data_IF_788933897943
#
_entry.id   IF_788933897943
#
_cell.length_a   1.000
_cell.length_b   1.000
_cell.length_c   1.000
_cell.angle_alpha   90.00
_cell.angle_beta   90.00
_cell.angle_gamma   90.00
#
_symmetry.space_group_name_H-M   'P 1'
#
loop_
_entity.id
_entity.type
_entity.pdbx_description
1 polymer ?
#
# COMPACT_ATOMS: atom_id res chain seq x y z
N UNK A 1 16.17 -39.79 21.71
CA UNK A 1 16.42 -38.39 21.46
C UNK A 1 17.11 -37.49 21.95
N UNK A 2 18.04 -36.65 21.76
CA UNK A 2 18.63 -36.07 22.29
C UNK A 2 18.21 -35.15 22.97
N UNK A 3 18.35 -34.59 24.67
CA UNK A 3 17.43 -33.48 24.85
C UNK A 3 18.33 -32.08 24.03
N UNK A 4 19.15 -31.73 22.96
CA UNK A 4 18.99 -30.67 22.64
C UNK A 4 17.61 -30.45 21.21
N UNK A 5 17.64 -31.94 21.19
CA UNK A 5 16.15 -31.77 20.18
C UNK A 5 15.25 -31.74 20.69
N UNK A 6 14.84 -32.16 22.09
CA UNK A 6 13.20 -32.12 22.65
C UNK A 6 13.43 -30.50 22.97
N UNK A 7 14.13 -29.95 23.13
CA UNK A 7 14.30 -28.29 23.76
C UNK A 7 14.30 -27.52 22.57
N UNK A 8 14.51 -27.98 21.12
CA UNK A 8 14.60 -27.23 19.72
C UNK A 8 13.04 -27.19 19.41
N UNK A 9 11.98 -28.60 20.00
CA UNK A 9 11.11 -29.11 19.30
C UNK A 9 10.13 -28.34 20.17
N UNK A 10 9.96 -28.17 21.99
CA UNK A 10 9.36 -27.41 22.64
C UNK A 10 9.47 -25.79 22.05
N UNK A 11 10.84 -25.77 22.01
CA UNK A 11 11.10 -23.57 22.43
C UNK A 11 10.26 -23.86 20.43
N UNK A 12 10.04 -24.53 19.13
CA UNK A 12 9.44 -24.20 18.31
C UNK A 12 8.04 -24.37 18.64
N UNK A 13 7.50 -25.22 19.02
CA UNK A 13 5.66 -25.47 19.74
C UNK A 13 5.35 -23.57 20.66
N UNK A 14 6.31 -23.08 21.32
CA UNK A 14 5.83 -22.35 21.71
C UNK A 14 6.06 -20.87 21.14
N UNK A 15 6.82 -21.11 20.47
CA UNK A 15 6.83 -19.97 19.15
C UNK A 15 5.70 -19.49 18.28
N UNK A 16 5.51 -20.85 17.86
CA UNK A 16 4.37 -21.48 16.54
C UNK A 16 2.81 -21.23 17.34
N UNK A 17 2.83 -21.64 18.39
CA UNK A 17 1.54 -21.99 19.45
C UNK A 17 1.28 -20.06 19.34
N UNK A 18 2.11 -19.12 20.21
CA UNK A 18 2.69 -18.03 20.41
C UNK A 18 1.76 -16.76 18.87
N UNK A 19 2.37 -17.38 17.93
CA UNK A 19 2.33 -16.27 16.47
C UNK A 19 0.93 -16.74 16.34
N UNK A 20 0.39 -18.04 16.05
CA UNK A 20 -1.04 -18.56 15.90
C UNK A 20 -2.15 -18.04 16.88
N UNK A 21 -1.68 -17.98 18.22
CA UNK A 21 -2.49 -17.24 19.44
C UNK A 21 -2.90 -15.73 19.02
N UNK A 22 -1.83 -15.04 18.62
CA UNK A 22 -2.03 -13.62 18.20
C UNK A 22 -2.22 -13.05 16.84
N UNK A 23 -2.27 -14.20 15.77
CA UNK A 23 -3.00 -13.76 14.55
C UNK A 23 -4.51 -14.17 15.10
N UNK A 24 -4.90 -14.83 15.62
CA UNK A 24 -6.36 -14.98 16.42
C UNK A 24 -7.07 -13.89 16.88
N UNK A 25 -5.99 -13.48 18.03
CA UNK A 25 -6.45 -12.05 18.63
C UNK A 25 -7.14 -10.71 17.57
N UNK A 26 -5.89 -11.00 16.64
CA UNK A 26 -5.58 -9.66 15.82
C UNK A 26 -7.08 -9.89 14.76
N UNK A 27 -7.54 -11.29 14.01
CA UNK A 27 -8.80 -11.17 12.99
C UNK A 27 -10.08 -10.67 14.01
N UNK A 28 -10.24 -11.22 15.68
CA UNK A 28 -11.34 -11.01 16.31
C UNK A 28 -11.40 -9.68 16.81
N UNK A 29 -10.28 -8.84 17.28
CA UNK A 29 -10.10 -7.37 17.18
C UNK A 29 -10.65 -6.84 16.20
N UNK A 30 -10.08 -7.32 14.88
CA UNK A 30 -10.34 -6.41 13.38
C UNK A 30 -11.91 -6.68 12.89
N UNK A 31 -12.03 -7.86 13.11
CA UNK A 31 -13.79 -8.28 12.86
C UNK A 31 -14.66 -7.31 13.93
N UNK A 32 -14.37 -7.20 15.19
CA UNK A 32 -15.21 -6.15 15.85
C UNK A 32 -15.17 -4.83 15.54
N UNK A 33 -14.05 -4.45 15.34
CA UNK A 33 -13.94 -3.01 14.55
C UNK A 33 -14.54 -3.08 13.90
N UNK A 34 -14.54 -3.64 12.38
CA UNK A 34 -15.52 -3.54 11.59
C UNK A 34 -17.30 -3.47 11.72
N UNK A 35 -17.85 -4.44 12.57
CA UNK A 35 -19.19 -4.44 13.29
C UNK A 35 -19.79 -3.33 14.20
N UNK A 36 -18.31 -2.70 14.55
CA UNK A 36 -18.37 -1.97 15.86
C UNK A 36 -18.51 -0.13 15.51
N UNK A 37 -17.63 -0.72 14.20
CA UNK A 37 -17.90 1.03 13.69
C UNK A 37 -18.92 1.15 12.79
N UNK A 38 -19.62 2.59 12.68
CA UNK A 38 -20.20 3.03 11.77
C UNK A 38 -19.09 3.95 10.87
N UNK A 39 -18.51 3.46 9.81
CA UNK A 39 -18.12 3.68 8.89
C UNK A 39 -18.32 5.07 8.37
N UNK A 40 -19.35 4.84 7.90
CA UNK A 40 -20.26 6.52 7.07
C UNK A 40 -20.02 7.71 8.39
N UNK A 41 -19.90 7.12 9.71
CA UNK A 41 -19.65 8.38 10.80
C UNK A 41 -18.26 8.91 11.10
N UNK A 42 -17.22 7.96 10.83
CA UNK A 42 -15.89 7.85 10.45
C UNK A 42 -15.01 8.67 9.18
N UNK A 43 -15.90 8.37 8.23
CA UNK A 43 -15.19 9.29 7.11
C UNK A 43 -15.45 10.61 6.92
N UNK A 44 -16.60 10.79 7.77
CA UNK A 44 -16.38 12.65 8.16
C UNK A 44 -15.31 13.07 8.99
N UNK A 45 -14.42 12.07 9.69
CA UNK A 45 -13.34 12.62 10.12
C UNK A 45 -11.88 12.32 9.20
N UNK A 46 -12.39 12.21 7.74
CA UNK A 46 -10.71 11.23 7.15
C UNK A 46 -9.64 12.48 6.77
N UNK A 47 -10.87 14.05 7.14
CA UNK A 47 -9.87 14.83 6.97
C UNK A 47 -8.52 15.26 8.17
N UNK A 48 -9.25 14.55 9.19
CA UNK A 48 -8.89 14.69 10.74
C UNK A 48 -7.57 13.21 10.61
N UNK A 49 -7.81 12.50 10.15
CA UNK A 49 -7.49 11.62 9.82
C UNK A 49 -5.66 11.45 9.15
N UNK A 50 -6.37 11.90 7.85
CA UNK A 50 -5.55 12.50 6.74
C UNK A 50 -4.27 13.23 7.62
N UNK A 51 -4.75 14.91 8.19
CA UNK A 51 -3.92 15.35 8.90
C UNK A 51 -3.12 14.89 10.23
N UNK A 52 -3.43 14.43 10.72
CA UNK A 52 -2.40 13.74 12.13
C UNK A 52 -1.58 12.98 11.18
N UNK A 53 -1.72 12.25 10.15
CA UNK A 53 -0.72 11.69 9.04
C UNK A 53 0.34 12.04 8.35
N UNK A 54 -0.60 13.16 8.07
CA UNK A 54 0.80 14.21 7.26
C UNK A 54 1.05 15.56 8.05
N UNK A 55 1.03 16.00 9.54
CA UNK A 55 1.66 16.05 10.82
C UNK A 55 3.00 15.24 11.16
N UNK A 56 2.92 14.12 11.22
CA UNK A 56 3.32 13.03 11.91
C UNK A 56 3.95 11.95 11.04
N UNK A 57 4.04 10.94 10.84
CA UNK A 57 4.61 9.91 10.13
C UNK A 57 5.22 10.07 8.70
N UNK A 58 4.07 10.42 7.72
CA UNK A 58 3.98 11.68 6.76
C UNK A 58 4.63 12.91 6.64
N UNK A 59 5.05 13.72 7.24
CA UNK A 59 5.25 15.26 7.40
C UNK A 59 5.98 14.94 6.14
N UNK A 60 7.28 14.83 5.36
CA UNK A 60 7.77 14.84 4.04
C UNK A 60 6.90 14.78 3.05
N UNK A 61 5.76 14.69 3.10
CA UNK A 61 4.59 14.52 1.88
C UNK A 61 4.31 16.33 1.94
N UNK A 62 3.68 16.71 3.15
CA UNK A 62 3.88 17.98 2.91
C UNK A 62 4.78 19.07 2.61
N UNK A 63 5.74 19.03 3.04
CA UNK A 63 7.41 19.14 2.77
C UNK A 63 7.55 19.75 0.91
N UNK A 64 6.96 18.33 0.37
CA UNK A 64 7.22 18.32 -1.03
C UNK A 64 6.05 18.71 -2.08
N UNK A 65 5.03 19.05 -1.05
CA UNK A 65 3.54 19.83 -1.41
C UNK A 65 4.07 21.40 -1.86
N UNK A 66 5.37 21.84 -1.27
CA UNK A 66 5.69 23.18 -1.34
C UNK A 66 4.48 24.28 -0.48
N UNK A 67 3.44 23.65 0.21
CA UNK A 67 2.19 24.60 0.44
C UNK A 67 1.25 24.00 0.04
N UNK A 68 0.91 23.73 -1.11
CA UNK A 68 0.19 22.83 -2.11
C UNK A 68 -1.19 22.51 -1.16
N UNK A 69 -2.46 22.47 -1.36
CA UNK A 69 -3.40 21.56 -0.61
C UNK A 69 -3.11 20.11 -0.79
N UNK A 70 -3.23 19.37 0.37
CA UNK A 70 -3.60 17.89 0.50
C UNK A 70 -5.06 17.69 0.30
N UNK A 71 -5.73 17.40 -0.90
CA UNK A 71 -7.16 17.07 -0.45
C UNK A 71 -7.52 15.78 0.11
N UNK A 72 -6.44 14.70 0.01
CA UNK A 72 -6.25 12.87 -0.06
C UNK A 72 -5.58 12.19 -0.52
N UNK A 73 -4.61 11.52 0.35
CA UNK A 73 -3.61 10.77 -0.34
C UNK A 73 -3.79 9.05 -0.39
N UNK A 74 -3.26 8.25 -1.06
CA UNK A 74 -2.48 6.99 -0.75
C UNK A 74 -1.46 6.06 -0.98
N UNK A 75 -1.35 5.22 -0.77
CA UNK A 75 -0.10 4.23 -1.04
C UNK A 75 -0.52 3.97 -2.50
N UNK A 76 0.14 3.52 -2.90
CA UNK A 76 0.83 2.71 -4.44
C UNK A 76 1.83 1.89 -4.47
N UNK A 77 1.78 0.81 -5.46
CA UNK A 77 3.06 0.06 -5.54
C UNK A 77 3.52 -0.29 -6.79
N UNK A 78 4.28 -0.99 -7.48
CA UNK A 78 4.71 -0.79 -9.60
C UNK A 78 3.77 -2.17 -9.82
N UNK A 79 2.94 -2.19 -10.50
CA UNK A 79 1.88 -3.60 -10.63
C UNK A 79 3.10 -4.15 -11.64
N UNK A 80 4.09 -4.85 -11.23
CA UNK A 80 5.25 -5.38 -11.83
C UNK A 80 4.48 -6.81 -12.03
N UNK A 81 3.58 -6.86 -13.03
CA UNK A 81 3.14 -8.46 -13.64
C UNK A 81 4.52 -9.25 -13.99
N UNK A 82 4.18 -10.60 -13.37
CA UNK A 82 5.41 -11.37 -13.12
C UNK A 82 5.57 -12.15 -14.83
N UNK A 83 5.67 -11.49 -15.73
CA UNK A 83 6.00 -11.81 -17.16
C UNK A 83 6.81 -10.95 -17.81
N UNK A 84 7.14 -9.44 -17.69
CA UNK A 84 8.12 -8.92 -18.22
C UNK A 84 8.85 -8.77 -17.92
N UNK A 85 9.13 -8.47 -16.30
CA UNK A 85 10.14 -8.26 -15.18
C UNK A 85 11.55 -9.39 -14.87
N UNK A 86 10.95 -10.48 -14.99
CA UNK A 86 11.86 -11.75 -14.90
C UNK A 86 12.32 -12.04 -16.42
N UNK A 87 11.98 -11.16 -17.70
CA UNK A 87 12.94 -11.09 -18.66
C UNK A 87 14.14 -10.33 -18.52
N UNK A 88 14.14 -9.32 -18.62
CA UNK A 88 14.62 -7.92 -18.47
C UNK A 88 15.58 -8.10 -17.25
N UNK A 89 14.90 -8.26 -15.96
CA UNK A 89 15.73 -8.44 -14.74
C UNK A 89 17.04 -9.47 -14.62
N UNK A 90 16.58 -10.96 -15.40
CA UNK A 90 17.68 -11.64 -15.71
C UNK A 90 18.66 -11.48 -16.57
N UNK A 91 18.09 -10.76 -17.54
CA UNK A 91 19.28 -10.40 -18.55
C UNK A 91 20.42 -9.17 -18.35
N UNK A 92 19.58 -8.25 -17.55
CA UNK A 92 20.85 -7.65 -16.88
C UNK A 92 21.40 -7.66 -15.44
N UNK A 93 20.65 -8.42 -15.03
CA UNK A 93 20.94 -9.60 -13.67
C UNK A 93 22.40 -10.52 -14.45
N UNK A 94 22.11 -11.08 -15.51
CA UNK A 94 23.41 -11.58 -15.97
C UNK A 94 24.34 -10.78 -16.83
N UNK A 95 24.04 -9.79 -16.66
CA UNK A 95 25.27 -8.90 -17.25
C UNK A 95 25.71 -8.37 -16.33
N UNK A 96 25.80 -8.34 -15.27
CA UNK A 96 26.40 -7.76 -13.90
C UNK A 96 26.77 -8.46 -13.56
N UNK A 97 26.70 -10.09 -13.87
CA UNK A 97 26.96 -11.44 -12.67
C UNK A 97 28.40 -11.55 -13.30
N UNK A 98 28.94 -10.70 -14.19
CA UNK A 98 30.38 -11.69 -14.70
C UNK A 98 31.25 -10.74 -14.24
N UNK A 99 31.26 -9.40 -13.39
CA UNK A 99 32.28 -8.41 -12.86
C UNK A 99 32.25 -8.14 -11.43
N UNK A 100 32.35 -8.97 -10.58
CA UNK A 100 32.67 -9.18 -9.59
C UNK A 100 31.91 -9.72 -8.53
N UNK A 101 32.38 -10.63 -7.12
CA UNK A 101 31.29 -11.33 -6.35
C UNK A 101 30.10 -11.26 -5.68
N UNK A 102 29.44 -12.21 -5.73
CA UNK A 102 28.04 -12.30 -4.94
C UNK A 102 27.57 -11.07 -4.32
N UNK A 103 27.17 -9.60 -4.96
CA UNK A 103 25.95 -8.82 -4.42
C UNK A 103 24.66 -9.67 -5.61
N UNK A 104 23.65 -10.15 -4.90
CA UNK A 104 22.04 -9.93 -5.43
C UNK A 104 21.66 -9.11 -5.71
N UNK A 105 21.34 -8.41 -6.79
CA UNK A 105 20.43 -7.58 -6.93
C UNK A 105 19.16 -7.34 -6.53
N UNK A 106 18.78 -7.14 -5.71
CA UNK A 106 17.30 -6.95 -5.72
C UNK A 106 16.97 -5.68 -5.84
N UNK A 107 15.97 -5.19 -7.16
CA UNK A 107 15.24 -4.42 -7.18
C UNK A 107 14.53 -3.51 -5.62
N UNK A 108 15.39 -3.33 -4.63
CA UNK A 108 14.17 -2.69 -3.64
C UNK A 108 12.53 -1.93 -4.26
N UNK A 109 11.54 -2.73 -4.10
CA UNK A 109 10.40 -2.24 -4.25
C UNK A 109 10.50 -0.67 -2.91
N UNK A 110 10.06 0.49 -3.85
CA UNK A 110 9.98 1.41 -3.04
C UNK A 110 8.16 1.88 -2.76
N UNK A 111 7.79 2.73 -2.10
CA UNK A 111 6.80 3.29 -1.87
C UNK A 111 6.52 4.19 -2.69
N UNK A 112 5.29 4.13 -3.37
CA UNK A 112 5.32 4.99 -3.87
C UNK A 112 3.68 6.24 -3.17
N UNK A 113 3.64 7.42 -3.63
CA UNK A 113 2.34 8.10 -2.26
C UNK A 113 1.51 8.75 -3.85
N UNK A 114 0.70 8.50 -3.68
CA UNK A 114 -0.44 9.13 -4.49
C UNK A 114 -1.06 10.37 -3.89
N UNK A 115 -0.92 11.66 -4.45
CA UNK A 115 -1.54 12.74 -3.16
C UNK A 115 -2.60 13.53 -4.65
N UNK A 116 -3.74 13.59 -3.81
CA UNK A 116 -4.67 14.25 -4.84
C UNK A 116 -4.66 15.75 -4.32
N UNK A 117 -4.43 16.78 -5.46
CA UNK A 117 -4.26 18.16 -4.78
C UNK A 117 -4.71 19.02 -5.92
N UNK A 118 -6.26 19.51 -5.46
CA UNK A 118 -7.05 20.40 -6.57
C UNK A 118 -7.20 19.38 -7.60
N UNK A 119 -7.27 19.93 -8.98
CA UNK A 119 -7.80 19.00 -9.72
C UNK A 119 -6.34 17.88 -10.46
N UNK A 120 -4.90 18.15 -9.70
CA UNK A 120 -3.63 17.32 -10.22
C UNK A 120 -3.78 15.92 -9.38
N UNK A 121 -2.95 15.33 -9.89
CA UNK A 121 -2.56 14.06 -8.94
C UNK A 121 -1.17 14.03 -8.92
N UNK A 122 -0.58 13.97 -7.71
CA UNK A 122 0.74 13.60 -7.28
C UNK A 122 1.53 12.50 -7.27
N UNK A 123 2.17 12.05 -7.74
CA UNK A 123 3.32 10.91 -7.38
C UNK A 123 4.47 11.33 -7.28
N UNK A 124 4.56 10.63 -5.72
CA UNK A 124 6.14 10.64 -5.49
C UNK A 124 6.62 9.19 -5.00
N UNK A 125 7.42 9.16 -5.56
CA UNK A 125 8.60 7.94 -5.60
C UNK A 125 9.92 7.76 -4.92
N UNK A 126 9.50 6.68 -4.11
CA UNK A 126 10.79 7.31 -3.30
C UNK A 126 11.98 5.67 -3.52
N UNK A 127 13.22 6.29 -3.13
CA UNK A 127 14.15 5.27 -3.47
C UNK A 127 14.73 4.34 -2.46
N UNK A 128 15.86 3.43 -2.14
CA UNK A 128 16.04 2.77 -1.92
C UNK A 128 15.89 3.16 -0.13
N UNK A 129 16.98 3.90 0.01
CA UNK A 129 16.68 4.93 1.29
C UNK A 129 15.31 5.33 1.83
N UNK A 130 14.86 5.46 1.10
CA UNK A 130 13.06 5.79 1.56
C UNK A 130 13.08 7.27 1.07
N UNK A 131 14.11 8.04 0.58
CA UNK A 131 13.81 9.61 0.06
C UNK A 131 12.98 9.72 -1.36
N UNK A 132 12.42 10.35 -1.71
CA UNK A 132 11.77 11.18 -2.69
C UNK A 132 12.89 11.46 -4.01
N UNK A 133 12.75 10.21 -4.89
CA UNK A 133 13.86 10.11 -6.10
C UNK A 133 13.17 10.78 -7.42
N UNK A 134 11.74 10.79 -7.52
CA UNK A 134 10.70 11.74 -8.38
C UNK A 134 9.62 11.79 -8.17
N UNK A 135 9.25 13.03 -8.40
CA UNK A 135 7.94 13.59 -8.50
C UNK A 135 7.26 13.84 -9.77
N UNK A 136 6.29 12.89 -10.10
CA UNK A 136 5.40 13.37 -11.63
C UNK A 136 3.87 13.89 -11.23
N UNK A 137 3.30 14.81 -11.86
CA UNK A 137 2.38 15.51 -12.23
C UNK A 137 1.22 15.19 -12.90
N UNK A 138 0.17 14.46 -12.81
CA UNK A 138 -0.53 13.95 -13.56
C UNK A 138 -1.62 15.50 -13.94
N UNK A 139 -1.77 16.44 -14.83
CA UNK A 139 -2.85 17.21 -15.07
C UNK A 139 -4.39 16.73 -15.71
N UNK A 140 -4.83 16.96 -15.55
CA UNK A 140 -6.92 16.52 -15.68
C UNK A 140 -6.56 15.70 -17.14
N UNK A 141 -6.12 16.42 -18.10
CA UNK A 141 -5.85 15.96 -19.41
C UNK A 141 -5.51 14.80 -19.42
N UNK A 142 -4.61 14.06 -18.65
CA UNK A 142 -3.80 12.24 -18.39
C UNK A 142 -5.25 11.49 -17.50
N UNK A 143 -5.51 12.38 -16.66
CA UNK A 143 -6.83 12.05 -15.37
C UNK A 143 -7.49 11.43 -16.62
N UNK A 144 -8.08 12.36 -17.45
CA UNK A 144 -9.59 11.74 -17.89
C UNK A 144 -9.31 10.67 -19.22
N UNK A 145 -8.32 10.24 -19.29
CA UNK A 145 -7.78 9.10 -20.19
C UNK A 145 -7.01 8.25 -19.03
N UNK A 146 -6.97 8.07 -18.44
CA UNK A 146 -6.71 7.06 -17.22
C UNK A 146 -7.49 6.17 -16.90
N UNK A 147 -7.10 5.11 -16.18
CA UNK A 147 -8.39 3.99 -16.01
C UNK A 147 -7.96 3.42 -14.63
N UNK A 148 -9.15 2.94 -14.22
CA UNK A 148 -8.78 2.29 -12.52
C UNK A 148 -9.51 0.65 -12.99
N UNK A 149 -9.43 -0.51 -12.46
CA UNK A 149 -10.06 -1.71 -12.16
C UNK A 149 -9.77 -2.13 -10.67
N UNK A 150 -11.00 -2.90 -10.33
CA UNK A 150 -10.61 -4.14 -9.33
C UNK A 150 -10.01 -4.94 -9.39
N UNK A 151 -9.06 -5.58 -9.03
CA UNK A 151 -7.88 -6.59 -9.19
C UNK A 151 -8.84 -7.83 -7.73
N UNK A 152 -8.79 -9.05 -8.89
CA UNK A 152 -9.06 -10.06 -7.65
C UNK A 152 -8.17 -10.12 -6.53
N UNK A 153 -8.72 -10.27 -5.53
CA UNK A 153 -7.57 -10.72 -4.30
C UNK A 153 -7.29 -12.23 -4.17
N UNK A 154 -6.21 -12.37 -4.91
CA UNK A 154 -4.93 -13.73 -4.97
C UNK A 154 -4.20 -13.68 -4.92
N UNK A 155 -2.93 -14.96 -4.11
CA UNK A 155 -1.68 -14.48 -4.14
C UNK A 155 -1.51 -13.42 -2.84
N UNK A 156 -0.78 -12.40 -3.38
CA UNK A 156 0.13 -12.15 -2.20
C UNK A 156 -0.65 -10.54 -2.16
N UNK A 157 -1.40 -10.33 -3.03
CA UNK A 157 -2.43 -9.55 -2.34
C UNK A 157 -3.46 -9.38 -2.20
N UNK A 158 -4.27 -10.65 -2.09
CA UNK A 158 -5.10 -11.16 -0.70
C UNK A 158 -4.46 -11.25 0.56
N UNK A 159 -3.22 -11.71 0.46
CA UNK A 159 -2.00 -11.89 2.13
C UNK A 159 -1.97 -10.59 2.37
N UNK A 160 -2.09 -8.90 1.23
CA UNK A 160 -1.51 -7.79 1.82
C UNK A 160 -2.95 -7.44 2.17
N UNK A 161 -4.06 -7.52 1.43
CA UNK A 161 -5.75 -6.94 1.64
C UNK A 161 -6.17 -7.49 3.15
N UNK A 162 -5.49 -8.48 3.51
CA UNK A 162 -6.47 -9.41 4.59
C UNK A 162 -5.50 -8.69 5.80
N UNK A 163 -4.30 -7.97 5.85
CA UNK A 163 -3.33 -7.33 7.07
C UNK A 163 -4.37 -6.50 7.79
N UNK A 164 -5.45 -5.39 6.93
CA UNK A 164 -6.34 -4.93 7.74
C UNK A 164 -7.87 -4.98 7.28
N UNK A 165 -7.95 -6.14 6.77
CA UNK A 165 -9.25 -7.16 7.17
C UNK A 165 -9.71 -7.41 5.50
N UNK A 166 -10.54 -8.43 6.01
CA UNK A 166 -11.80 -8.94 4.45
C UNK A 166 -12.60 -7.90 3.82
N UNK A 167 -12.56 -7.06 4.35
CA UNK A 167 -13.19 -5.72 3.38
C UNK A 167 -12.36 -4.74 2.60
N UNK A 168 -10.90 -5.19 2.73
CA UNK A 168 -10.16 -4.52 2.22
C UNK A 168 -9.97 -5.01 0.68
N UNK A 169 -10.44 -3.80 -0.75
CA UNK A 169 -10.18 -4.37 -1.80
C UNK A 169 -8.91 -3.62 -2.65
N UNK A 170 -8.58 -4.43 -3.61
CA UNK A 170 -7.50 -3.64 -4.58
C UNK A 170 -7.48 -3.80 -6.04
N UNK A 171 -6.54 -1.90 -6.40
CA UNK A 171 -7.30 -1.60 -7.31
C UNK A 171 -6.33 -1.63 -8.41
N UNK A 172 -6.08 -1.75 -9.44
CA UNK A 172 -5.00 -1.19 -10.56
C UNK A 172 -5.82 0.25 -10.98
N UNK A 173 -4.39 1.25 -11.03
CA UNK A 173 -4.60 2.40 -11.55
C UNK A 173 -3.66 2.52 -12.89
N UNK A 174 -3.95 2.77 -14.02
CA UNK A 174 -3.52 2.94 -14.92
C UNK A 174 -3.38 4.29 -15.42
N UNK A 175 -2.37 5.19 -15.42
CA UNK A 175 -2.03 6.60 -15.22
C UNK A 175 -1.53 7.04 -16.55
N UNK A 176 -2.34 8.03 -17.76
CA UNK A 176 -1.55 7.85 -18.94
C UNK A 176 -0.12 8.83 -19.25
N UNK A 177 0.77 8.86 -19.82
CA UNK A 177 1.69 9.47 -19.98
C UNK A 177 2.02 9.14 -21.72
N UNK A 178 2.72 10.03 -21.73
CA UNK A 178 3.08 10.37 -23.56
C UNK A 178 3.57 8.62 -23.87
N UNK A 179 4.60 8.02 -23.17
CA UNK A 179 5.19 6.83 -23.45
C UNK A 179 3.90 5.80 -22.86
N UNK A 180 4.53 4.42 -22.34
CA UNK A 180 3.66 3.35 -21.78
C UNK A 180 3.10 4.29 -20.33
N UNK A 181 1.89 3.67 -20.21
CA UNK A 181 0.98 4.37 -18.91
C UNK A 181 1.43 3.68 -17.17
N UNK A 182 1.67 4.39 -16.59
CA UNK A 182 2.00 4.15 -14.90
C UNK A 182 0.98 3.37 -14.45
N UNK A 183 1.40 1.91 -14.47
CA UNK A 183 0.56 0.73 -13.78
C UNK A 183 0.96 0.73 -12.43
N UNK A 184 0.04 1.27 -11.90
CA UNK A 184 0.43 0.61 -10.12
C UNK A 184 -0.90 0.00 -9.35
N UNK A 185 -0.59 -0.55 -8.25
CA UNK A 185 -1.82 -1.54 -7.33
C UNK A 185 -1.79 -0.53 -6.14
N UNK A 186 -3.04 0.45 -5.57
CA UNK A 186 -3.23 1.13 -4.48
C UNK A 186 -4.44 -0.04 -3.50
N UNK A 187 -4.75 -0.23 -2.82
CA UNK A 187 -5.82 -0.62 -1.51
C UNK A 187 -6.64 0.12 -1.42
N UNK A 188 -8.10 -0.08 -1.10
CA UNK A 188 -8.97 0.66 0.04
C UNK A 188 -8.25 0.75 1.36
N UNK A 189 -7.09 1.19 1.70
CA UNK A 189 -7.03 1.49 2.61
C UNK A 189 -4.94 1.51 2.68
N UNK A 190 -4.35 2.66 3.38
CA UNK A 190 -2.98 2.75 3.09
C UNK A 190 -2.42 1.75 3.58
N UNK A 191 -1.91 1.08 2.18
CA UNK A 191 -1.37 -0.27 2.18
C UNK A 191 0.34 -0.46 1.38
N UNK A 192 0.73 -1.00 1.52
CA UNK A 192 1.90 -1.27 0.68
C UNK A 192 2.11 -2.99 0.24
N UNK A 193 1.91 -2.75 -1.44
CA UNK A 193 1.78 -4.40 -1.52
C UNK A 193 3.39 -5.10 -1.35
N UNK A 194 4.06 -4.61 -0.24
CA UNK A 194 5.60 -5.16 0.12
C UNK A 194 5.51 -5.66 1.73
N UNK A 195 6.49 -6.57 1.92
CA UNK A 195 7.15 -6.55 3.15
C UNK A 195 7.78 -5.64 3.61
N UNK A 196 7.64 -4.28 4.48
CA UNK A 196 8.32 -3.68 4.80
C UNK A 196 8.67 -4.50 6.20
N UNK A 197 10.04 -4.65 6.63
CA UNK A 197 10.83 -5.95 7.49
C UNK A 197 9.16 -5.48 8.89
N UNK A 198 8.86 -7.18 9.50
CA UNK A 198 8.84 -7.57 10.36
C UNK A 198 7.87 -6.78 11.39
N UNK A 199 7.53 -5.79 11.56
CA UNK A 199 6.41 -4.79 12.41
C UNK A 199 5.25 -4.65 12.35
N UNK A 200 4.71 -4.31 11.22
CA UNK A 200 3.22 -3.98 10.81
C UNK A 200 2.43 -4.99 11.38
N UNK A 201 2.36 -6.64 10.76
CA UNK A 201 2.16 -7.70 10.60
C UNK A 201 1.28 -8.02 11.80
N UNK A 202 2.12 -7.60 13.38
CA UNK A 202 2.19 -7.54 14.45
C UNK A 202 1.31 -6.69 15.39
N UNK A 203 1.24 -5.34 14.46
CA UNK A 203 0.34 -4.36 15.31
C UNK A 203 -0.92 -4.63 15.58
N UNK A 204 -1.40 -4.33 17.04
CA UNK A 204 -3.03 -4.88 17.26
C UNK A 204 -3.20 -3.09 17.32
N UNK A 205 -3.00 -2.19 16.59
CA UNK A 205 -3.47 -0.56 16.84
C UNK A 205 -4.67 -0.88 15.78
N UNK A 206 -6.02 -1.11 16.48
CA UNK A 206 -7.12 -1.29 15.67
C UNK A 206 -7.52 0.49 15.58
N UNK A 207 -7.19 1.23 16.23
CA UNK A 207 -7.30 2.38 15.93
C UNK A 207 -6.54 3.52 14.44
N UNK A 208 -5.92 2.71 14.60
CA UNK A 208 -4.74 3.09 13.32
C UNK A 208 -5.14 2.53 12.08
N UNK A 209 -5.74 1.14 12.13
CA UNK A 209 -6.04 0.57 10.86
C UNK A 209 -7.31 0.71 10.44
N UNK A 210 -8.24 1.83 11.49
CA UNK A 210 -9.67 2.26 10.80
C UNK A 210 -8.94 3.76 10.62
N UNK A 211 -7.82 4.49 10.67
CA UNK A 211 -7.51 5.82 10.22
C UNK A 211 -7.14 5.28 8.38
N UNK A 212 -6.41 4.35 8.62
CA UNK A 212 -5.82 3.84 7.17
C UNK A 212 -6.66 3.54 6.37
N UNK A 213 -7.81 2.56 6.56
CA UNK A 213 -8.46 2.58 5.87
C UNK A 213 -9.72 3.64 5.48
N UNK A 214 -10.12 4.10 6.23
CA UNK A 214 -11.25 6.11 5.77
C UNK A 214 -9.84 6.73 5.01
N UNK A 215 -8.49 7.02 5.07
CA UNK A 215 -8.21 8.04 4.55
C UNK A 215 -7.90 7.04 3.31
N UNK A 216 -7.93 5.76 2.75
CA UNK A 216 -7.47 5.16 1.88
C UNK A 216 -9.05 4.96 0.55
N UNK A 217 -9.92 5.34 1.74
CA UNK A 217 -11.57 5.03 1.30
C UNK A 217 -11.84 6.17 0.97
N UNK A 218 -11.20 7.77 1.24
CA UNK A 218 -11.44 9.08 0.88
C UNK A 218 -10.72 9.50 0.07
N UNK A 219 -9.58 9.06 -0.46
CA UNK A 219 -8.65 8.74 -1.62
C UNK A 219 -9.55 9.01 -2.89
N UNK A 220 -9.83 7.23 -2.75
CA UNK A 220 -10.50 6.51 -4.18
C UNK A 220 -11.77 7.37 -4.26
N UNK A 221 -12.63 7.48 -3.10
CA UNK A 221 -13.75 8.76 -2.92
C UNK A 221 -13.41 9.51 -3.96
N UNK A 222 -12.65 10.62 -3.69
CA UNK A 222 -12.40 12.03 -4.14
C UNK A 222 -11.78 11.68 -5.79
N UNK A 223 -11.19 10.88 -5.77
CA UNK A 223 -10.86 11.06 -7.14
C UNK A 223 -11.95 10.73 -7.73
N UNK A 224 -12.70 9.54 -7.91
CA UNK A 224 -13.79 9.11 -8.52
C UNK A 224 -14.61 10.10 -8.66
N UNK A 225 -14.95 10.88 -7.36
CA UNK A 225 -15.67 12.06 -7.49
C UNK A 225 -15.40 13.15 -8.63
N UNK A 226 -13.97 13.35 -8.63
CA UNK A 226 -13.21 14.35 -9.70
C UNK A 226 -13.08 13.76 -11.03
N UNK A 227 -13.10 12.31 -11.30
CA UNK A 227 -12.61 11.75 -12.19
C UNK A 227 -13.36 10.55 -12.08
N UNK A 228 -14.74 10.66 -13.09
CA UNK A 228 -15.84 9.63 -12.88
C UNK A 228 -15.35 8.19 -13.78
N UNK A 229 -14.02 8.33 -14.62
CA UNK A 229 -13.54 6.98 -15.37
C UNK A 229 -12.36 6.75 -14.37
N UNK A 230 -12.39 7.29 -13.25
CA UNK A 230 -11.54 6.76 -11.72
C UNK A 230 -12.65 6.71 -10.91
N UNK A 231 -13.43 6.42 -11.12
CA UNK A 231 -14.54 5.70 -9.86
C UNK A 231 -14.67 4.30 -9.62
N UNK A 232 -14.77 3.82 -8.60
CA UNK A 232 -14.80 2.57 -7.77
C UNK A 232 -16.15 2.44 -7.33
N UNK A 233 -16.30 1.06 -6.71
CA UNK A 233 -17.37 0.27 -6.29
C UNK A 233 -17.09 -0.17 -5.09
N UNK A 234 -18.12 -0.23 -4.07
CA UNK A 234 -17.89 -0.75 -2.48
C UNK A 234 -16.84 -0.29 -2.33
N UNK A 235 -16.71 0.91 -1.51
CA UNK A 235 -15.77 1.83 -0.99
C UNK A 235 -17.13 1.69 0.88
N UNK A 236 -16.14 1.54 1.62
CA UNK A 236 -16.26 1.75 3.08
C UNK A 236 -17.39 2.92 3.13
N UNK A 237 -18.18 3.41 2.96
CA UNK A 237 -18.69 4.36 3.72
C UNK A 237 -20.25 4.32 4.51
#
# INVERSE_FOLDING_TARGET
>A
MSTTLIIVLVAMVAIYGGIFYFMQIKKKKQSEMFLNTNFSAEMNKAAIYKNNFLNGELSFISEQMEGKMIDAFNYASLNYTTKDSIKDSVKDSLKGMATLGTVRFHSVQTPKYLVLSGDDLHLFDTDTDGEISSHFVFKPARLLVSSITELPLEGTIKAYARQKGDQVKAFRISLATDESPIELILFSALLFSYPNTGLSAFSLNVQKNLEEIIIGNDFLKKLGDRYPNLRVSGLVA
#
